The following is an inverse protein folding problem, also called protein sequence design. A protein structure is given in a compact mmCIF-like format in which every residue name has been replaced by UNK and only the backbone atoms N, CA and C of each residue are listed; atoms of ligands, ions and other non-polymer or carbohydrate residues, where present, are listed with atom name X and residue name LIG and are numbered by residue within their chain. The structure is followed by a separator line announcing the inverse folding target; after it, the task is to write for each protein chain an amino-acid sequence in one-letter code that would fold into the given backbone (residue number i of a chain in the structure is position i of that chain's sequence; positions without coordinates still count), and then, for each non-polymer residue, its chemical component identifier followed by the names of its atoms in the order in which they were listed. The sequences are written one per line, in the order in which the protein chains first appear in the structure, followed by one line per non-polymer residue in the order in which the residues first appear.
data_IF_954559686605
#
_entry.id   IF_954559686605
#
_cell.length_a   1.000
_cell.length_b   1.000
_cell.length_c   1.000
_cell.angle_alpha   90.00
_cell.angle_beta   90.00
_cell.angle_gamma   90.00
#
_symmetry.space_group_name_H-M   'P 1'
#
loop_
_entity.id
_entity.type
_entity.pdbx_description
1 polymer ?
#
# COMPACT_ATOMS: atom_id res chain seq x y z
N UNK A 1 3.77 6.85 -13.27
CA UNK A 1 2.34 7.96 -14.26
C UNK A 1 2.24 9.59 -13.44
N UNK A 2 1.67 10.19 -13.81
CA UNK A 2 2.17 11.69 -12.72
C UNK A 2 0.70 10.87 -11.32
N UNK A 3 1.26 12.32 -10.08
CA UNK A 3 0.20 11.74 -9.37
C UNK A 3 -0.32 13.29 -9.24
N UNK A 4 -1.83 12.34 -9.68
CA UNK A 4 -3.14 13.91 -9.11
C UNK A 4 -2.72 14.10 -7.66
N UNK A 5 -2.61 14.93 -7.54
CA UNK A 5 -2.87 15.97 -6.24
C UNK A 5 -4.16 16.31 -5.88
N UNK A 6 -5.06 16.41 -4.94
CA UNK A 6 -6.33 16.84 -4.76
C UNK A 6 -6.84 18.39 -5.11
N UNK A 7 -7.25 18.71 -6.01
CA UNK A 7 -6.98 20.09 -5.94
C UNK A 7 -8.22 20.50 -5.21
N UNK A 8 -8.12 21.50 -4.45
CA UNK A 8 -9.37 22.22 -2.92
C UNK A 8 -9.70 23.40 -4.23
N UNK A 9 -11.13 23.03 -4.84
CA UNK A 9 -11.50 24.21 -5.58
C UNK A 9 -12.75 24.98 -4.70
N UNK A 10 -11.67 25.83 -4.73
CA UNK A 10 -12.34 27.00 -3.44
C UNK A 10 -12.84 28.10 -4.58
N UNK A 11 -14.60 27.65 -4.56
CA UNK A 11 -15.29 28.08 -5.47
C UNK A 11 -15.42 29.63 -4.90
N UNK A 12 -14.55 30.43 -4.98
CA UNK A 12 -14.81 32.07 -4.94
C UNK A 12 -15.47 32.60 -6.12
N UNK A 13 -17.20 32.99 -5.38
CA UNK A 13 -18.12 33.71 -6.25
C UNK A 13 -18.25 35.32 -6.22
N UNK A 14 -16.92 35.91 -7.02
CA UNK A 14 -17.35 37.70 -7.07
C UNK A 14 -18.47 37.65 -7.78
N UNK A 15 -19.51 38.33 -7.04
CA UNK A 15 -20.50 38.87 -8.30
C UNK A 15 -20.88 40.00 -8.31
N UNK A 16 -19.80 40.54 -8.82
CA UNK A 16 -19.49 41.84 -9.51
C UNK A 16 -20.39 42.02 -10.80
N UNK A 17 -21.39 42.93 -11.26
CA UNK A 17 -21.72 43.41 -12.13
C UNK A 17 -21.34 43.67 -13.30
N UNK A 18 -21.48 43.11 -14.66
CA UNK A 18 -20.54 43.93 -15.71
C UNK A 18 -21.64 43.85 -16.68
N UNK A 19 -21.38 45.48 -17.29
CA UNK A 19 -22.55 45.68 -18.83
C UNK A 19 -21.94 44.87 -19.75
N UNK A 20 -23.11 44.67 -20.83
CA UNK A 20 -23.30 43.30 -21.39
C UNK A 20 -21.90 43.30 -22.53
N UNK A 21 -21.42 44.42 -22.74
CA UNK A 21 -20.26 44.74 -23.99
C UNK A 21 -19.46 44.54 -23.96
N UNK A 22 -18.44 44.07 -22.86
CA UNK A 22 -17.27 43.02 -22.34
C UNK A 22 -16.76 41.97 -21.95
N UNK A 23 -17.77 41.27 -21.89
CA UNK A 23 -17.95 39.88 -21.49
C UNK A 23 -17.05 39.11 -22.09
N UNK A 24 -16.56 39.07 -23.18
CA UNK A 24 -15.23 37.99 -23.58
C UNK A 24 -13.91 38.69 -23.10
N UNK A 25 -14.09 40.29 -23.22
CA UNK A 25 -12.85 40.41 -22.26
C UNK A 25 -12.50 39.96 -20.94
N UNK A 26 -13.04 40.13 -20.39
CA UNK A 26 -13.13 39.84 -18.70
C UNK A 26 -12.87 38.12 -18.60
N UNK A 27 -13.24 37.34 -19.34
CA UNK A 27 -13.46 36.11 -19.43
C UNK A 27 -12.48 35.70 -19.77
N UNK A 28 -11.39 36.02 -20.91
CA UNK A 28 -10.06 35.87 -21.42
C UNK A 28 -8.74 36.04 -19.78
N UNK A 29 -9.57 37.67 -19.16
CA UNK A 29 -8.73 37.88 -17.92
C UNK A 29 -8.35 36.96 -16.84
N UNK A 30 -9.93 36.11 -16.37
CA UNK A 30 -10.45 35.83 -15.69
C UNK A 30 -9.15 34.03 -16.07
N UNK A 31 -9.83 33.69 -17.21
CA UNK A 31 -8.95 32.09 -17.62
C UNK A 31 -7.82 32.33 -17.49
N UNK A 32 -6.84 33.23 -18.36
CA UNK A 32 -5.70 33.03 -18.63
C UNK A 32 -4.56 34.33 -17.23
N UNK A 33 -5.44 35.43 -17.49
CA UNK A 33 -3.94 36.48 -16.63
C UNK A 33 -4.26 36.34 -15.02
N UNK A 34 -5.08 35.65 -14.34
CA UNK A 34 -5.49 35.81 -13.39
C UNK A 34 -4.98 34.60 -12.36
N UNK A 35 -4.83 33.32 -13.29
CA UNK A 35 -3.92 32.22 -12.24
C UNK A 35 -2.36 32.39 -12.82
N UNK A 36 -2.17 33.41 -13.86
CA UNK A 36 -0.80 33.45 -13.99
C UNK A 36 -0.59 34.66 -12.92
N UNK A 37 -1.49 35.78 -12.53
CA UNK A 37 -0.77 36.90 -11.51
C UNK A 37 -1.01 35.80 -9.91
N UNK A 38 -1.83 35.43 -9.99
CA UNK A 38 -1.72 34.37 -8.67
C UNK A 38 -0.46 33.63 -8.45
N UNK A 39 0.10 33.13 -9.12
CA UNK A 39 0.78 32.56 -9.13
C UNK A 39 2.73 32.88 -9.19
N UNK A 40 2.12 34.37 -10.03
CA UNK A 40 3.75 34.96 -9.70
C UNK A 40 3.52 35.79 -8.52
N UNK A 41 2.10 36.03 -7.66
CA UNK A 41 2.33 36.45 -6.76
C UNK A 41 2.74 35.92 -5.38
N UNK A 42 1.90 34.71 -5.35
CA UNK A 42 2.85 32.88 -4.69
C UNK A 42 4.50 33.16 -4.37
N UNK A 43 4.78 33.17 -5.73
CA UNK A 43 6.06 32.99 -6.03
C UNK A 43 7.24 34.42 -5.38
N UNK A 44 6.72 35.81 -5.66
CA UNK A 44 6.97 37.05 -4.93
C UNK A 44 7.07 36.28 -3.78
N UNK A 45 5.85 36.16 -3.47
CA UNK A 45 5.88 35.78 -1.31
C UNK A 45 6.42 34.83 -0.91
N UNK A 46 7.01 33.83 -1.69
CA UNK A 46 8.15 32.73 -0.89
C UNK A 46 9.33 33.29 -1.12
N UNK A 47 9.52 34.38 -2.37
CA UNK A 47 10.80 34.86 -2.62
C UNK A 47 11.52 35.80 -1.54
N UNK A 48 10.45 36.90 -1.40
CA UNK A 48 10.32 37.78 -0.12
C UNK A 48 10.25 37.24 1.40
N UNK A 49 9.56 35.61 1.37
CA UNK A 49 10.07 35.05 2.79
C UNK A 49 11.43 34.46 2.85
N UNK A 50 12.25 34.05 1.83
CA UNK A 50 13.61 34.02 1.43
C UNK A 50 14.32 35.10 1.77
N UNK A 51 14.39 36.35 1.78
CA UNK A 51 15.03 37.84 1.85
C UNK A 51 14.33 38.09 2.95
N UNK A 52 13.42 37.43 3.33
CA UNK A 52 13.48 38.09 5.44
C UNK A 52 14.48 37.14 5.97
N UNK A 53 14.83 35.77 5.58
CA UNK A 53 15.94 35.21 6.43
C UNK A 53 17.69 35.94 5.75
N UNK A 54 17.29 36.64 4.89
CA UNK A 54 18.96 37.13 4.20
C UNK A 54 19.05 38.79 5.04
N UNK A 55 17.26 38.89 5.32
CA UNK A 55 17.62 40.39 6.23
C UNK A 55 18.60 40.54 7.42
N UNK A 56 19.05 39.25 8.30
CA UNK A 56 19.68 39.47 9.16
C UNK A 56 21.50 39.00 8.73
N UNK A 57 21.27 38.49 7.63
CA UNK A 57 22.55 38.75 6.74
C UNK A 57 22.85 39.59 6.16
N UNK A 58 22.17 40.91 5.39
CA UNK A 58 21.97 41.84 5.27
C UNK A 58 22.57 42.96 6.56
N UNK A 59 21.70 42.76 8.00
CA UNK A 59 22.05 43.44 8.61
C UNK A 59 23.64 43.50 9.33
N UNK A 60 24.12 42.32 9.13
CA UNK A 60 25.35 41.92 9.55
C UNK A 60 26.43 42.54 9.17
N UNK A 61 25.82 42.50 7.58
CA UNK A 61 26.97 43.35 6.43
C UNK A 61 26.73 44.49 6.29
N UNK A 62 25.95 44.88 7.09
CA UNK A 62 25.64 46.74 6.88
C UNK A 62 26.34 47.51 8.00
N UNK A 63 26.82 47.31 9.20
CA UNK A 63 27.39 47.61 10.43
C UNK A 63 28.30 46.03 11.04
N UNK A 64 29.24 45.72 11.14
CA UNK A 64 29.44 44.69 11.51
C UNK A 64 29.94 45.09 12.74
N UNK A 65 29.82 46.45 13.58
CA UNK A 65 30.62 46.96 14.19
C UNK A 65 29.67 47.13 15.65
N UNK A 66 27.76 47.25 15.22
CA UNK A 66 27.01 47.13 16.02
C UNK A 66 26.72 45.27 16.30
N UNK A 67 26.88 44.76 15.20
CA UNK A 67 26.61 43.32 15.07
C UNK A 67 27.38 42.48 16.20
N UNK A 68 29.31 42.64 16.11
CA UNK A 68 29.76 42.13 17.19
C UNK A 68 29.40 42.43 18.16
N UNK A 69 28.92 43.65 18.66
CA UNK A 69 28.63 44.12 19.99
C UNK A 69 27.65 43.59 20.41
N UNK A 70 26.04 43.14 19.57
CA UNK A 70 25.34 42.56 19.88
C UNK A 70 25.57 41.44 20.59
N UNK A 71 26.48 40.28 19.51
CA UNK A 71 26.93 39.29 19.71
C UNK A 71 27.77 38.80 20.90
N UNK A 72 28.42 39.83 21.24
CA UNK A 72 29.29 39.87 22.62
C UNK A 72 28.42 39.94 23.91
N UNK A 73 27.87 40.75 23.71
CA UNK A 73 26.55 41.01 24.93
C UNK A 73 25.64 39.77 25.03
N UNK A 74 25.47 39.04 24.03
CA UNK A 74 24.64 37.77 23.80
C UNK A 74 25.88 36.58 24.57
N UNK A 75 26.84 36.74 24.33
CA UNK A 75 28.25 35.95 25.41
C UNK A 75 27.90 35.84 26.48
N UNK A 76 28.53 37.45 26.90
CA UNK A 76 28.47 37.84 28.04
C UNK A 76 26.88 37.72 28.59
N UNK A 77 25.78 37.40 28.05
CA UNK A 77 24.26 37.47 28.78
C UNK A 77 24.44 35.70 29.15
N UNK A 78 24.74 34.85 28.53
CA UNK A 78 24.95 33.31 28.67
C UNK A 78 26.04 33.04 30.51
N UNK A 79 26.99 33.69 29.24
CA UNK A 79 28.78 33.33 30.68
C UNK A 79 27.54 33.83 32.15
N UNK A 80 27.23 35.12 32.24
CA UNK A 80 26.16 35.48 33.41
C UNK A 80 25.15 34.59 34.01
N UNK A 81 25.29 33.17 32.74
CA UNK A 81 24.05 32.42 33.17
C UNK A 81 24.50 30.92 33.13
N UNK A 82 25.87 30.91 33.65
CA UNK A 82 26.47 29.73 34.22
C UNK A 82 27.21 29.20 32.84
N UNK A 83 27.03 29.60 31.67
CA UNK A 83 27.24 28.52 30.60
C UNK A 83 29.10 29.42 29.69
N UNK A 84 30.06 28.40 30.53
CA UNK A 84 31.30 28.92 29.68
C UNK A 84 31.65 28.17 28.12
N UNK A 85 32.37 28.50 27.39
CA UNK A 85 32.92 28.44 25.98
C UNK A 85 32.97 26.91 25.92
N UNK A 86 33.46 26.13 27.32
CA UNK A 86 33.79 24.48 27.24
C UNK A 86 32.49 23.67 26.90
N UNK A 87 31.60 24.43 26.88
CA UNK A 87 29.94 23.48 26.59
C UNK A 87 29.26 24.22 25.26
N UNK A 88 30.25 25.01 24.77
CA UNK A 88 29.52 25.57 23.15
C UNK A 88 30.27 24.45 22.21
N UNK A 89 29.83 23.40 22.12
CA UNK A 89 30.39 22.81 20.84
C UNK A 89 30.07 23.46 19.59
N UNK A 90 31.24 23.67 18.82
CA UNK A 90 31.14 24.37 17.51
C UNK A 90 30.48 23.78 16.34
N UNK A 91 29.75 24.06 15.73
CA UNK A 91 28.99 23.52 14.98
C UNK A 91 29.59 24.04 13.49
N UNK A 92 30.88 23.29 13.17
CA UNK A 92 31.66 23.51 12.24
C UNK A 92 30.85 22.72 10.85
N UNK A 93 30.38 24.55 9.90
CA UNK A 93 29.63 24.22 8.70
C UNK A 93 29.96 22.95 7.68
N UNK A 94 29.77 21.57 7.79
CA UNK A 94 30.10 20.25 6.30
C UNK A 94 29.22 19.53 6.47
N UNK A 95 28.74 19.31 4.92
CA UNK A 95 27.64 18.58 4.46
C UNK A 95 27.67 17.63 5.62
N UNK A 96 26.65 16.46 4.51
CA UNK A 96 26.60 15.19 4.32
C UNK A 96 26.22 13.74 5.67
N UNK A 97 24.51 13.43 5.73
CA UNK A 97 24.22 12.28 6.35
C UNK A 97 23.93 11.95 7.83
N UNK A 98 22.41 11.58 7.71
CA UNK A 98 21.66 10.82 8.64
C UNK A 98 22.02 10.77 10.28
N UNK A 99 20.79 11.28 10.48
CA UNK A 99 20.49 10.76 12.43
C UNK A 99 18.57 10.94 12.23
N UNK A 100 18.20 10.43 12.55
CA UNK A 100 17.38 9.26 13.61
C UNK A 100 16.90 10.18 14.81
N UNK A 101 16.12 10.86 15.05
CA UNK A 101 14.92 11.18 16.09
C UNK A 101 15.22 11.34 17.45
N UNK A 102 14.62 12.16 18.21
CA UNK A 102 14.03 12.64 19.36
C UNK A 102 13.92 14.24 19.65
N UNK A 103 12.04 14.47 19.40
CA UNK A 103 11.30 13.89 20.34
C UNK A 103 11.97 14.97 21.83
N UNK A 104 11.32 15.93 22.54
CA UNK A 104 10.78 16.30 24.08
C UNK A 104 10.06 17.17 24.57
N UNK A 105 9.30 16.56 25.92
CA UNK A 105 7.91 16.78 26.07
C UNK A 105 8.03 17.48 27.53
N UNK A 106 7.44 16.27 28.17
CA UNK A 106 6.40 16.59 29.65
C UNK A 106 6.26 15.39 30.75
N UNK A 107 5.92 15.98 31.79
CA UNK A 107 4.61 16.14 32.91
C UNK A 107 4.73 15.58 34.16
N UNK A 108 3.91 15.91 35.45
CA UNK A 108 3.48 15.92 36.26
C UNK A 108 2.44 17.11 37.20
N UNK A 109 1.37 16.74 38.16
CA UNK A 109 0.64 16.25 39.21
C UNK A 109 -0.83 16.27 39.05
N UNK A 110 -1.05 15.22 40.01
CA UNK A 110 -2.40 15.31 40.62
C UNK A 110 -3.54 13.94 39.68
N UNK A 111 -4.61 13.55 40.74
CA UNK A 111 -4.74 13.20 41.33
C UNK A 111 -6.22 14.19 41.94
N UNK A 112 -7.17 14.10 42.61
CA UNK A 112 -7.23 13.48 43.57
C UNK A 112 -8.63 12.36 43.89
N UNK A 113 -8.56 11.28 45.12
CA UNK A 113 -9.68 11.15 45.60
C UNK A 113 -10.51 10.15 45.35
N UNK A 114 -11.29 8.79 45.34
CA UNK A 114 -11.93 8.85 47.11
C UNK A 114 -11.96 6.97 46.44
N UNK A 115 -12.62 6.45 47.96
CA UNK A 115 -12.71 5.03 48.49
C UNK A 115 -14.16 4.80 49.36
N UNK A 116 -14.33 3.33 49.08
CA UNK A 116 -15.10 2.51 49.50
C UNK A 116 -15.17 0.96 49.58
N UNK A 117 -15.35 0.22 50.48
CA UNK A 117 -15.28 -1.56 49.98
C UNK A 117 -16.30 -1.72 50.96
N UNK A 118 -15.97 -3.87 50.80
CA UNK A 118 -15.35 -4.61 50.35
C UNK A 118 -16.11 -5.98 50.51
N UNK A 119 -16.10 -7.36 50.21
CA UNK A 119 -16.28 -8.79 50.54
C UNK A 119 -17.28 -9.15 49.44
N UNK A 120 -17.45 -10.53 49.48
CA UNK A 120 -16.13 -11.51 49.68
C UNK A 120 -17.32 -12.99 48.88
N UNK A 121 -16.10 -13.70 47.80
CA UNK A 121 -15.78 -15.57 48.76
C UNK A 121 -15.44 -15.66 47.51
N UNK A 122 -14.28 -16.59 47.89
CA UNK A 122 -13.57 -17.85 47.61
C UNK A 122 -13.34 -18.44 46.15
N UNK A 123 -12.62 -18.88 45.64
CA UNK A 123 -11.46 -20.04 45.81
C UNK A 123 -10.52 -20.06 45.32
N UNK A 124 -9.36 -20.24 46.42
CA UNK A 124 -8.02 -20.92 45.71
C UNK A 124 -7.32 -21.54 44.34
N UNK A 125 -6.60 -21.26 44.24
CA UNK A 125 -5.20 -21.40 44.67
C UNK A 125 -3.87 -20.94 44.62
N UNK A 126 -3.04 -20.02 45.65
CA UNK A 126 -1.47 -20.29 46.14
C UNK A 126 -0.53 -20.56 44.64
N UNK A 127 0.15 -19.27 44.55
CA UNK A 127 0.67 -18.46 45.07
C UNK A 127 2.01 -17.63 43.98
N UNK A 128 2.61 -16.39 44.22
CA UNK A 128 2.67 -15.46 45.55
C UNK A 128 2.73 -14.16 44.98
N UNK A 129 3.32 -13.06 44.49
CA UNK A 129 5.02 -13.18 44.26
C UNK A 129 5.37 -11.75 44.34
N UNK A 130 6.72 -11.12 44.86
CA UNK A 130 7.24 -9.84 44.43
C UNK A 130 7.88 -9.60 43.57
N UNK A 131 7.46 -8.36 42.61
CA UNK A 131 7.42 -6.74 42.83
C UNK A 131 8.44 -6.24 43.31
N UNK A 132 9.01 -4.67 42.41
CA UNK A 132 7.32 -4.16 42.71
C UNK A 132 7.43 -2.70 41.14
N UNK A 133 6.21 -2.40 41.06
CA UNK A 133 6.22 -0.98 40.47
C UNK A 133 6.94 -0.90 38.97
N UNK A 134 5.63 -0.86 37.57
CA UNK A 134 4.83 0.30 37.55
C UNK A 134 3.88 1.18 36.60
N UNK A 135 3.32 -0.58 36.26
CA UNK A 135 2.47 -0.32 35.03
C UNK A 135 1.09 0.19 35.26
N UNK A 136 0.53 1.38 35.56
CA UNK A 136 -0.55 1.64 35.42
C UNK A 136 -1.25 2.43 34.40
N UNK A 137 -0.48 2.77 33.46
CA UNK A 137 -0.54 4.07 32.25
C UNK A 137 -0.75 3.55 30.72
N UNK A 138 -0.18 2.34 30.75
CA UNK A 138 0.13 1.91 29.26
C UNK A 138 -0.88 1.34 28.64
N UNK A 139 -2.30 1.22 29.21
CA UNK A 139 -3.44 0.45 28.96
C UNK A 139 -4.01 1.36 28.17
N UNK A 140 -3.72 2.56 28.10
CA UNK A 140 -4.23 3.54 26.73
C UNK A 140 -3.84 3.61 25.59
N UNK A 141 -2.50 3.22 25.55
CA UNK A 141 -1.67 3.42 24.48
C UNK A 141 -1.59 2.06 23.52
N UNK A 142 -2.75 1.28 23.47
CA UNK A 142 -2.90 0.31 22.16
C UNK A 142 -3.38 0.94 21.35
N UNK A 143 -2.47 1.07 19.97
CA UNK A 143 -2.92 1.16 18.35
C UNK A 143 -3.26 0.07 18.31
N UNK A 144 -4.98 -0.26 17.63
CA UNK A 144 -5.54 -1.40 17.12
C UNK A 144 -4.44 -2.07 15.67
N UNK A 145 -4.14 -3.26 16.09
CA UNK A 145 -3.94 -4.08 14.76
C UNK A 145 -4.91 -3.83 13.26
N UNK A 146 -3.84 -3.75 12.64
CA UNK A 146 -4.52 -3.22 11.06
C UNK A 146 -5.12 -4.70 10.62
N UNK A 147 -6.32 -5.18 10.55
CA UNK A 147 -6.42 -6.98 9.90
C UNK A 147 -6.58 -6.44 8.29
N UNK A 148 -5.85 -7.82 7.93
CA UNK A 148 -6.24 -7.85 6.31
C UNK A 148 -7.64 -8.45 5.73
N UNK A 149 -8.04 -9.02 6.92
CA UNK A 149 -9.90 -9.26 6.56
C UNK A 149 -10.33 -7.66 6.68
N UNK A 150 -9.79 -6.41 6.64
CA UNK A 150 -10.62 -5.29 6.62
C UNK A 150 -10.66 -4.83 5.56
N UNK A 151 -9.18 -4.82 5.30
CA UNK A 151 -8.36 -4.34 3.96
C UNK A 151 -9.28 -5.21 2.46
N UNK A 152 -9.96 -6.46 2.91
CA UNK A 152 -10.30 -6.84 1.87
C UNK A 152 -11.88 -6.58 1.46
N UNK A 153 -12.24 -5.93 2.36
CA UNK A 153 -13.63 -4.89 2.56
C UNK A 153 -13.64 -4.19 1.93
N UNK A 154 -12.80 -2.98 1.39
CA UNK A 154 -12.58 -1.95 1.15
C UNK A 154 -12.95 -1.85 -0.48
N UNK A 155 -13.29 -0.68 -0.97
CA UNK A 155 -14.21 -0.42 -2.00
C UNK A 155 -13.17 -0.72 -3.22
N UNK A 156 -12.30 -0.12 -2.87
CA UNK A 156 -11.14 -0.70 -4.39
C UNK A 156 -10.63 -2.07 -4.25
N UNK A 157 -10.52 -2.70 -3.73
CA UNK A 157 -10.26 -4.44 -3.32
C UNK A 157 -11.65 -5.11 -3.88
N UNK A 158 -12.83 -4.56 -3.50
CA UNK A 158 -14.18 -5.05 -3.80
C UNK A 158 -14.52 -4.79 -5.96
N UNK A 159 -14.15 -3.79 -6.00
CA UNK A 159 -13.59 -3.19 -7.60
C UNK A 159 -13.18 -4.22 -8.57
N UNK A 160 -11.68 -4.02 -7.77
CA UNK A 160 -10.99 -5.22 -8.03
C UNK A 160 -10.86 -6.56 -8.42
N UNK A 161 -11.96 -7.22 -7.23
CA UNK A 161 -12.39 -8.76 -7.18
C UNK A 161 -13.84 -8.91 -8.72
N UNK A 162 -14.04 -7.66 -8.44
CA UNK A 162 -15.47 -7.97 -9.49
C UNK A 162 -14.73 -7.84 -10.99
N UNK A 163 -13.51 -7.15 -11.32
CA UNK A 163 -13.19 -7.30 -12.53
C UNK A 163 -12.17 -8.22 -12.85
N UNK A 164 -11.45 -8.65 -11.96
CA UNK A 164 -10.56 -10.23 -11.99
C UNK A 164 -11.50 -10.97 -12.64
N UNK A 165 -12.93 -11.61 -11.75
CA UNK A 165 -14.14 -12.12 -11.99
C UNK A 165 -14.40 -12.35 -13.40
N UNK A 166 -14.74 -10.58 -13.85
CA UNK A 166 -15.33 -10.84 -15.79
C UNK A 166 -14.28 -11.31 -16.66
N UNK A 167 -13.18 -10.91 -16.59
CA UNK A 167 -11.72 -11.02 -16.96
C UNK A 167 -11.18 -12.94 -17.02
N UNK A 168 -12.18 -13.73 -15.63
CA UNK A 168 -12.16 -14.95 -16.12
C UNK A 168 -13.53 -15.60 -16.88
N UNK A 169 -14.77 -14.79 -16.69
CA UNK A 169 -15.52 -15.24 -17.50
C UNK A 169 -15.86 -14.71 -19.14
N UNK A 170 -14.64 -13.56 -19.40
CA UNK A 170 -13.80 -13.67 -20.91
C UNK A 170 -13.05 -14.55 -21.40
N UNK A 171 -12.47 -14.66 -20.54
CA UNK A 171 -11.44 -16.21 -20.99
C UNK A 171 -12.04 -17.79 -21.00
N UNK A 172 -12.97 -17.69 -20.26
CA UNK A 172 -13.95 -19.19 -20.22
C UNK A 172 -14.90 -18.81 -21.95
N UNK A 173 -15.63 -17.61 -22.36
CA UNK A 173 -16.45 -17.37 -23.04
C UNK A 173 -15.82 -17.40 -24.46
N UNK A 174 -13.95 -17.34 -24.62
CA UNK A 174 -12.98 -17.07 -25.47
C UNK A 174 -12.52 -18.61 -25.97
N UNK A 175 -12.30 -19.50 -24.55
CA UNK A 175 -11.78 -20.58 -25.00
C UNK A 175 -12.94 -21.63 -25.38
N UNK A 176 -14.07 -21.22 -24.81
CA UNK A 176 -15.60 -21.89 -25.51
C UNK A 176 -15.64 -21.81 -26.87
N UNK A 177 -15.64 -20.55 -27.48
CA UNK A 177 -15.67 -20.64 -29.13
C UNK A 177 -14.23 -20.81 -29.84
N UNK A 178 -13.38 -20.88 -29.16
CA UNK A 178 -12.01 -22.04 -29.73
C UNK A 178 -12.33 -23.06 -29.63
N UNK A 179 -13.05 -24.39 -28.73
CA UNK A 179 -13.64 -25.63 -28.72
C UNK A 179 -14.45 -25.37 -29.77
N UNK A 180 -15.33 -25.11 -29.60
CA UNK A 180 -16.95 -24.94 -31.01
C UNK A 180 -16.04 -25.22 -32.11
N UNK A 181 -15.15 -24.32 -32.76
CA UNK A 181 -14.25 -24.06 -33.93
C UNK A 181 -13.54 -25.04 -34.28
N UNK A 182 -13.06 -25.81 -33.38
CA UNK A 182 -12.24 -26.88 -33.47
C UNK A 182 -13.27 -27.96 -34.08
N UNK A 183 -13.87 -28.20 -32.99
CA UNK A 183 -14.57 -29.46 -33.41
C UNK A 183 -15.75 -29.36 -34.24
N UNK A 184 -16.64 -28.41 -34.58
CA UNK A 184 -16.89 -27.92 -36.05
C UNK A 184 -15.79 -28.30 -37.17
N UNK A 185 -15.10 -28.17 -37.39
CA UNK A 185 -13.92 -28.43 -38.33
C UNK A 185 -13.61 -29.55 -37.93
N UNK A 186 -13.57 -30.17 -37.38
CA UNK A 186 -12.74 -31.60 -37.19
C UNK A 186 -13.94 -32.89 -37.65
N UNK A 187 -15.38 -32.41 -37.27
CA UNK A 187 -16.63 -33.19 -37.70
C UNK A 187 -16.53 -32.80 -39.58
N UNK A 188 -16.34 -31.58 -40.22
CA UNK A 188 -16.93 -31.28 -41.34
C UNK A 188 -15.56 -31.87 -41.95
N UNK A 189 -14.52 -32.34 -41.47
CA UNK A 189 -13.13 -32.89 -42.06
C UNK A 189 -13.37 -34.53 -42.15
N UNK A 190 -13.97 -34.93 -40.90
CA UNK A 190 -14.33 -36.45 -40.96
C UNK A 190 -15.71 -37.00 -41.85
N UNK A 191 -16.58 -35.85 -42.08
CA UNK A 191 -18.05 -36.11 -43.03
C UNK A 191 -17.07 -35.69 -44.74
N UNK A 192 -16.91 -35.55 -44.82
CA UNK A 192 -15.48 -35.13 -45.76
C UNK A 192 -14.83 -36.32 -46.20
N UNK A 193 -13.98 -37.21 -45.65
CA UNK A 193 -13.43 -38.40 -45.69
C UNK A 193 -14.70 -39.14 -46.12
N UNK A 194 -15.65 -39.76 -45.16
CA UNK A 194 -16.74 -40.32 -45.11
C UNK A 194 -17.27 -40.60 -46.31
N UNK A 195 -17.88 -39.13 -46.86
CA UNK A 195 -18.54 -38.90 -47.81
C UNK A 195 -17.42 -39.40 -49.46
N UNK A 196 -16.62 -39.14 -49.46
CA UNK A 196 -15.76 -39.17 -50.33
C UNK A 196 -15.19 -40.91 -50.54
N UNK A 197 -14.55 -41.77 -49.70
CA UNK A 197 -14.63 -43.24 -49.53
C UNK A 197 -16.05 -43.73 -49.70
N UNK A 198 -17.47 -43.40 -49.36
CA UNK A 198 -18.75 -43.95 -49.75
C UNK A 198 -18.71 -43.47 -51.40
N UNK A 199 -18.27 -42.11 -52.46
CA UNK A 199 -18.12 -42.02 -53.71
C UNK A 199 -17.15 -42.72 -54.85
N UNK A 200 -16.41 -43.13 -53.49
CA UNK A 200 -15.05 -44.22 -54.33
C UNK A 200 -15.65 -45.81 -54.20
N UNK A 201 -16.33 -45.83 -53.26
CA UNK A 201 -16.93 -47.19 -53.25
C UNK A 201 -17.95 -47.77 -54.19
N UNK A 202 -18.85 -46.53 -54.35
CA UNK A 202 -19.50 -46.67 -55.05
C UNK A 202 -19.59 -46.32 -56.84
N UNK A 203 -18.51 -45.36 -56.93
CA UNK A 203 -18.01 -45.97 -58.56
C UNK A 203 -17.38 -47.80 -58.73
N UNK A 204 -17.14 -47.83 -57.50
CA UNK A 204 -16.33 -49.39 -57.63
C UNK A 204 -17.22 -50.62 -58.60
N UNK A 205 -18.45 -50.14 -57.38
CA UNK A 205 -19.44 -51.24 -57.19
C UNK A 205 -20.28 -51.02 -58.61
N UNK A 206 -20.59 -50.02 -59.58
CA UNK A 206 -21.28 -49.49 -60.62
C UNK A 206 -20.06 -49.92 -61.75
N UNK A 207 -18.94 -49.90 -61.89
CA UNK A 207 -18.38 -49.83 -62.51
C UNK A 207 -17.75 -51.57 -63.05
N UNK A 208 -18.44 -52.42 -62.26
CA UNK A 208 -18.00 -53.94 -61.95
C UNK A 208 -19.79 -54.37 -62.11
N UNK A 209 -20.90 -53.59 -62.49
CA UNK A 209 -21.87 -53.97 -62.68
C UNK A 209 -22.24 -53.77 -63.93
N UNK A 210 -21.71 -52.50 -64.84
CA UNK A 210 -21.70 -52.34 -66.22
C UNK A 210 -20.88 -53.17 -67.07
N UNK A 211 -20.47 -54.43 -66.38
CA UNK A 211 -19.62 -55.38 -67.47
C UNK A 211 -20.38 -56.58 -67.23
N UNK A 212 -21.51 -57.11 -66.81
CA UNK A 212 -22.22 -58.18 -66.91
C UNK A 212 -23.68 -58.23 -67.96
N UNK A 213 -23.09 -57.07 -69.07
CA UNK A 213 -24.22 -56.77 -69.75
C UNK A 213 -24.63 -57.32 -71.02
N UNK A 214 -23.55 -58.41 -71.65
CA UNK A 214 -23.53 -59.23 -72.80
C UNK A 214 -23.51 -60.55 -72.72
N UNK A 215 -23.90 -61.92 -73.28
CA UNK A 215 -23.36 -63.19 -74.01
C UNK A 215 -22.47 -63.21 -74.27
N UNK A 216 -21.67 -63.96 -73.85
CA UNK A 216 -20.88 -65.40 -74.16
C UNK A 216 -20.49 -66.67 -73.75
N UNK A 217 -20.36 -67.88 -73.31
CA UNK A 217 -19.60 -68.77 -72.68
C UNK A 217 -18.23 -68.93 -72.78
N UNK A 218 -17.42 -68.44 -72.11
CA UNK A 218 -16.23 -69.59 -71.98
C UNK A 218 -15.58 -68.89 -70.58
N UNK A 219 -14.29 -70.22 -70.35
CA UNK A 219 -13.73 -69.97 -69.45
C UNK A 219 -12.41 -68.96 -68.96
N UNK A 220 -13.29 -67.84 -68.18
CA UNK A 220 -11.80 -66.76 -68.12
C UNK A 220 -11.93 -66.75 -66.36
N UNK A 221 -10.86 -66.93 -65.78
CA UNK A 221 -9.98 -67.02 -64.26
C UNK A 221 -11.10 -65.61 -63.38
N UNK A 222 -11.47 -66.19 -62.89
CA UNK A 222 -12.04 -65.24 -61.57
C UNK A 222 -11.29 -64.83 -61.16
N UNK A 223 -10.81 -63.42 -61.60
CA UNK A 223 -9.54 -62.43 -60.68
C UNK A 223 -9.93 -61.19 -60.41
N UNK A 224 -11.11 -60.97 -59.90
CA UNK A 224 -11.58 -59.93 -59.58
C UNK A 224 -10.38 -59.52 -58.39
N UNK A 225 -9.44 -59.09 -58.43
CA UNK A 225 -8.34 -59.15 -57.69
C UNK A 225 -8.72 -58.31 -56.10
N UNK A 226 -8.34 -59.72 -55.18
CA UNK A 226 -8.78 -58.95 -53.75
C UNK A 226 -7.97 -58.18 -53.25
N UNK A 227 -6.72 -58.27 -53.84
CA UNK A 227 -5.43 -57.66 -53.01
C UNK A 227 -5.73 -56.54 -53.45
N UNK A 228 -5.66 -55.51 -54.57
CA UNK A 228 -6.09 -54.17 -55.11
C UNK A 228 -7.27 -53.61 -54.06
N UNK A 229 -8.68 -54.29 -54.23
CA UNK A 229 -9.58 -54.11 -53.01
C UNK A 229 -9.07 -53.89 -51.46
N UNK A 230 -8.38 -55.12 -50.93
CA UNK A 230 -7.82 -54.81 -49.59
C UNK A 230 -6.77 -53.65 -49.83
N UNK A 231 -6.00 -53.55 -50.68
CA UNK A 231 -4.57 -52.03 -50.57
C UNK A 231 -5.27 -51.33 -50.61
N UNK A 232 -6.83 -50.94 -51.28
CA UNK A 232 -7.45 -49.92 -51.37
C UNK A 232 -8.32 -49.35 -49.53
N UNK A 233 -9.20 -50.66 -49.27
CA UNK A 233 -9.71 -50.49 -47.88
C UNK A 233 -8.76 -49.99 -46.68
N UNK A 234 -7.58 -50.86 -47.22
CA UNK A 234 -5.85 -50.76 -46.03
C UNK A 234 -5.58 -48.88 -46.04
N UNK A 235 -5.23 -48.40 -47.47
CA UNK A 235 -5.12 -47.10 -47.12
C UNK A 235 -6.10 -46.02 -46.88
N UNK A 236 -7.27 -46.37 -47.28
CA UNK A 236 -8.42 -45.34 -46.84
C UNK A 236 -8.29 -45.84 -45.01
N UNK A 237 -8.19 -47.21 -44.31
CA UNK A 237 -8.15 -47.29 -43.06
C UNK A 237 -6.46 -46.26 -42.44
N UNK A 238 -5.76 -46.29 -42.85
CA UNK A 238 -4.16 -45.54 -42.92
C UNK A 238 -4.84 -43.96 -42.79
N UNK A 239 -5.47 -43.40 -43.62
CA UNK A 239 -5.94 -41.85 -44.25
C UNK A 239 -6.94 -41.30 -42.79
N UNK A 240 -7.72 -42.63 -42.13
CA UNK A 240 -8.61 -42.17 -40.92
C UNK A 240 -7.84 -41.97 -39.60
N UNK A 241 -6.73 -42.93 -39.59
CA UNK A 241 -5.78 -43.37 -38.36
C UNK A 241 -5.52 -41.97 -37.84
N UNK A 242 -4.54 -41.53 -39.53
CA UNK A 242 -3.81 -40.32 -39.85
C UNK A 242 -4.36 -38.84 -39.63
N UNK A 243 -5.85 -38.96 -39.71
CA UNK A 243 -6.96 -37.67 -39.26
C UNK A 243 -7.36 -38.01 -37.82
N UNK A 244 -7.86 -39.05 -37.03
CA UNK A 244 -7.97 -38.99 -36.03
C UNK A 244 -6.76 -38.62 -35.02
N UNK A 245 -5.61 -39.05 -35.55
CA UNK A 245 -4.10 -38.50 -34.71
C UNK A 245 -3.91 -37.07 -34.74
N UNK A 246 -4.10 -36.70 -36.27
CA UNK A 246 -3.84 -35.28 -36.00
C UNK A 246 -5.05 -34.31 -35.42
N UNK A 247 -6.47 -34.82 -35.54
CA UNK A 247 -7.59 -34.44 -34.51
C UNK A 247 -7.32 -34.20 -33.34
N UNK A 248 -6.98 -35.60 -32.78
CA UNK A 248 -6.75 -35.50 -31.20
C UNK A 248 -5.01 -34.87 -31.35
N UNK A 249 -3.50 -34.74 -31.38
CA UNK A 249 -3.01 -33.57 -31.38
C UNK A 249 -3.52 -32.41 -31.46
N UNK A 250 -4.03 -32.07 -32.57
CA UNK A 250 -4.72 -30.42 -32.36
C UNK A 250 -5.42 -30.24 -31.34
N UNK A 251 -6.60 -30.57 -31.25
CA UNK A 251 -7.24 -30.89 -29.31
C UNK A 251 -6.69 -30.35 -28.42
N UNK A 252 -5.81 -31.41 -28.32
CA UNK A 252 -4.60 -31.32 -27.49
C UNK A 252 -3.35 -30.73 -26.89
N UNK A 253 -3.45 -29.71 -28.53
CA UNK A 253 -2.35 -28.81 -28.61
C UNK A 253 -3.73 -27.53 -27.85
N UNK A 254 -5.12 -27.14 -28.04
CA UNK A 254 -5.61 -26.29 -27.56
C UNK A 254 -6.06 -26.42 -26.62
N UNK A 255 -6.22 -27.41 -25.80
CA UNK A 255 -6.35 -27.48 -24.14
C UNK A 255 -5.04 -26.90 -23.53
N UNK A 256 -4.08 -27.94 -23.85
CA UNK A 256 -2.43 -27.29 -23.28
C UNK A 256 -2.67 -25.48 -23.25
N UNK A 257 -3.12 -25.07 -24.17
CA UNK A 257 -2.92 -23.52 -24.66
C UNK A 257 -4.02 -23.20 -24.04
N UNK A 258 -5.48 -23.38 -23.73
CA UNK A 258 -6.12 -23.36 -22.51
C UNK A 258 -5.34 -22.59 -21.02
N UNK A 259 -5.16 -24.20 -21.17
CA UNK A 259 -4.38 -24.41 -19.59
C UNK A 259 -3.71 -23.41 -19.26
N UNK A 260 -2.67 -23.00 -20.09
CA UNK A 260 -1.24 -21.69 -20.11
C UNK A 260 -2.04 -20.93 -20.04
N UNK A 261 -2.55 -20.39 -20.59
CA UNK A 261 -4.29 -19.20 -20.53
C UNK A 261 -4.56 -18.70 -19.64
N UNK A 262 -5.27 -20.07 -18.71
CA UNK A 262 -5.56 -20.19 -17.25
C UNK A 262 -4.87 -19.35 -16.56
N UNK A 263 -3.38 -20.11 -16.06
CA UNK A 263 -2.46 -20.50 -15.10
C UNK A 263 -1.93 -19.11 -15.25
N UNK A 264 -1.46 -18.02 -16.54
CA UNK A 264 -0.98 -17.07 -16.97
C UNK A 264 -2.21 -15.86 -16.13
N UNK A 265 -3.73 -16.11 -16.38
CA UNK A 265 -4.52 -14.95 -15.92
C UNK A 265 -4.21 -14.97 -14.48
N UNK A 266 -4.75 -16.50 -14.06
CA UNK A 266 -4.52 -16.60 -12.21
C UNK A 266 -3.66 -16.08 -11.74
N UNK A 267 -2.21 -16.05 -12.29
CA UNK A 267 -0.83 -15.92 -11.78
C UNK A 267 -0.90 -14.13 -12.12
N UNK A 268 -1.69 -13.47 -13.03
CA UNK A 268 -1.70 -12.26 -13.02
C UNK A 268 -2.87 -11.54 -11.75
N UNK A 269 -3.61 -12.60 -11.90
CA UNK A 269 -4.59 -12.02 -10.81
C UNK A 269 -4.20 -12.02 -9.08
N UNK A 270 -3.46 -12.89 -9.03
CA UNK A 270 -2.73 -13.00 -7.54
C UNK A 270 -2.20 -11.49 -7.43
N UNK A 271 -1.21 -11.27 -8.49
CA UNK A 271 -0.14 -10.00 -8.44
C UNK A 271 -1.17 -8.42 -8.11
N UNK A 272 -1.93 -8.32 -9.29
CA UNK A 272 -3.14 -7.22 -8.57
C UNK A 272 -3.83 -7.30 -7.71
N UNK A 273 -4.16 -8.68 -7.27
CA UNK A 273 -4.82 -8.75 -5.55
C UNK A 273 -3.66 -8.06 -4.72
N UNK A 274 -2.56 -8.84 -4.21
CA UNK A 274 -1.37 -8.41 -3.75
C UNK A 274 -1.14 -7.27 -3.51
N UNK A 275 -0.66 -6.54 -4.78
CA UNK A 275 0.00 -4.96 -4.85
C UNK A 275 -1.08 -3.94 -4.68
N UNK A 276 -2.45 -4.69 -4.50
CA UNK A 276 -3.90 -3.33 -4.27
C UNK A 276 -4.25 -3.66 -2.45
N UNK A 277 -3.74 -4.95 -1.88
CA UNK A 277 -3.26 -5.04 -0.45
C UNK A 277 -2.16 -4.48 0.10
N UNK A 278 -0.90 -4.43 -0.89
CA UNK A 278 -0.10 -3.63 -0.54
C UNK A 278 -0.52 -2.12 -0.24
N UNK A 279 -0.63 -1.68 -1.19
CA UNK A 279 -1.42 -0.10 -1.41
C UNK A 279 -1.97 0.28 -0.44
N UNK A 280 -3.25 -0.56 0.07
CA UNK A 280 -3.75 0.18 0.88
C UNK A 280 -3.31 -0.46 2.22
N UNK A 281 -2.45 -2.04 2.94
CA UNK A 281 -2.30 -2.08 4.02
C UNK A 281 -0.85 -0.27 4.24
N UNK A 282 -0.23 0.19 3.17
CA UNK A 282 0.71 1.49 3.71
C UNK A 282 0.12 2.58 3.81
N UNK A 283 -1.26 2.84 2.96
CA UNK A 283 -1.84 4.01 3.34
C UNK A 283 -2.42 3.86 4.75
N UNK A 284 -2.89 2.66 5.13
CA UNK A 284 -3.83 2.28 6.25
C UNK A 284 -2.84 3.01 7.66
N UNK A 285 -0.97 1.63 7.45
CA UNK A 285 -0.05 1.93 8.42
C UNK A 285 0.32 3.61 8.32
N UNK A 286 0.24 4.42 7.05
CA UNK A 286 0.16 6.11 7.46
C UNK A 286 -0.93 7.01 7.81
N UNK A 287 -1.77 6.96 7.75
CA UNK A 287 -2.81 7.29 8.82
C UNK A 287 -2.71 6.30 10.38
N UNK A 288 -2.34 5.37 10.94
CA UNK A 288 -2.42 5.06 12.35
C UNK A 288 -0.69 5.94 12.51
N UNK A 289 0.14 5.97 12.04
CA UNK A 289 1.67 6.67 12.39
C UNK A 289 1.31 8.08 12.03
N UNK A 290 0.50 8.43 11.52
CA UNK A 290 -0.16 10.36 11.68
C UNK A 290 -1.75 10.28 12.58
N UNK A 291 -2.20 9.38 13.28
CA UNK A 291 -3.01 9.88 14.01
C UNK A 291 -2.32 9.26 15.48
N UNK A 292 -1.20 8.67 15.67
CA UNK A 292 0.21 8.42 16.70
C UNK A 292 0.49 10.16 17.00
N UNK A 293 0.87 10.29 15.77
CA UNK A 293 1.98 12.00 15.65
C UNK A 293 0.88 13.21 16.37
N UNK A 294 -0.59 12.87 15.61
CA UNK A 294 -1.36 13.84 16.58
C UNK A 294 -1.26 13.91 18.23
N UNK A 295 -1.50 12.32 18.47
CA UNK A 295 -1.56 12.28 19.77
C UNK A 295 -0.40 12.76 20.58
N UNK A 296 0.78 11.79 20.21
CA UNK A 296 2.08 12.54 21.09
C UNK A 296 2.37 14.10 20.72
N UNK A 297 1.95 14.85 19.95
CA UNK A 297 1.82 16.21 19.81
C UNK A 297 0.75 16.81 20.92
N UNK A 298 -0.43 16.47 21.00
CA UNK A 298 -1.45 16.79 21.60
C UNK A 298 -0.88 16.34 23.18
N UNK A 299 -0.77 15.71 23.55
CA UNK A 299 0.47 15.41 24.57
C UNK A 299 1.18 16.03 24.76
N UNK A 300 2.32 16.89 23.19
CA UNK A 300 2.72 17.49 24.04
C UNK A 300 2.04 19.63 23.86
N UNK A 301 1.32 19.36 24.36
CA UNK A 301 1.09 20.67 24.55
C UNK A 301 0.02 21.06 25.96
N UNK A 302 -1.03 20.45 25.97
CA UNK A 302 -1.87 19.41 27.24
C UNK A 302 -0.70 19.82 28.82
N UNK A 303 0.51 19.02 28.37
CA UNK A 303 0.89 18.83 29.36
C UNK A 303 2.47 20.07 29.30
N UNK A 304 2.31 20.38 28.57
CA UNK A 304 3.75 21.42 28.52
C UNK A 304 2.79 23.04 29.26
N UNK A 305 1.81 23.72 29.01
CA UNK A 305 0.96 24.17 29.62
C UNK A 305 0.77 23.86 31.74
N UNK A 306 0.90 22.33 31.49
CA UNK A 306 0.95 22.64 33.08
C UNK A 306 2.84 22.36 33.40
N UNK A 307 3.71 22.24 32.96
CA UNK A 307 4.58 23.03 33.84
C UNK A 307 4.81 24.23 33.69
N UNK A 308 4.11 25.25 33.19
CA UNK A 308 3.45 26.69 33.44
C UNK A 308 2.36 26.55 34.82
N UNK A 309 1.76 25.68 34.70
CA UNK A 309 0.62 26.02 35.78
C UNK A 309 1.61 25.87 37.48
N UNK A 310 2.33 24.51 37.26
CA UNK A 310 3.04 24.15 38.39
C UNK A 310 3.89 25.45 38.95
N UNK A 311 4.51 25.95 38.07
CA UNK A 311 5.47 27.04 38.41
C UNK A 311 4.90 28.37 38.89
N UNK A 312 3.41 28.25 38.66
CA UNK A 312 2.58 29.57 38.75
C UNK A 312 2.00 28.71 40.14
N UNK A 313 1.79 27.99 40.60
CA UNK A 313 1.01 27.36 41.61
C UNK A 313 2.56 27.44 42.96
N UNK A 314 3.66 26.69 42.74
CA UNK A 314 4.75 27.02 43.62
C UNK A 314 4.99 28.44 43.95
N UNK A 315 4.99 28.85 43.27
CA UNK A 315 5.37 30.82 43.04
C UNK A 315 4.15 31.06 43.76
N UNK A 316 2.95 31.26 44.14
CA UNK A 316 1.86 31.19 45.18
C UNK A 316 2.19 30.73 45.96
N UNK A 317 2.45 29.66 46.41
CA UNK A 317 2.54 29.25 47.54
C UNK A 317 3.87 29.34 48.20
N UNK A 318 5.36 29.96 47.85
CA UNK A 318 5.88 30.83 48.44
C UNK A 318 5.46 32.52 48.58
N UNK A 319 4.74 32.95 48.14
CA UNK A 319 4.54 33.91 48.64
C UNK A 319 3.28 34.14 49.59
N UNK A 320 2.83 33.21 49.62
CA UNK A 320 1.49 32.83 50.58
C UNK A 320 2.09 32.43 51.89
N UNK A 321 3.17 31.93 51.86
CA UNK A 321 4.33 31.28 53.43
C UNK A 321 4.24 32.80 54.47
N UNK A 322 3.53 32.14 55.02
CA UNK A 322 3.45 33.50 56.37
C UNK A 322 5.03 32.93 57.34
N UNK A 323 5.57 32.10 57.46
CA UNK A 323 6.86 32.01 58.02
C UNK A 323 7.90 32.68 57.15
N UNK A 324 7.54 32.74 56.16
CA UNK A 324 8.84 33.66 55.52
C UNK A 324 8.58 35.00 55.67
N UNK A 325 9.49 35.81 56.95
CA UNK A 325 9.28 36.97 57.57
C UNK A 325 10.41 37.74 56.53
N UNK A 326 11.34 37.95 55.75
CA UNK A 326 12.24 38.42 55.41
C UNK A 326 12.29 38.84 53.96
N UNK A 327 12.66 39.65 52.98
CA UNK A 327 12.52 39.60 51.66
C UNK A 327 13.23 38.54 50.92
N UNK A 328 14.52 39.05 51.68
CA UNK A 328 15.99 37.91 51.47
C UNK A 328 15.70 36.84 51.01
N UNK A 329 14.77 36.43 52.21
CA UNK A 329 15.05 34.77 52.65
C UNK A 329 14.17 33.90 51.33
N UNK A 330 12.57 35.24 50.90
CA UNK A 330 11.78 34.71 49.95
C UNK A 330 11.95 34.58 48.69
N UNK A 331 13.59 36.01 48.44
CA UNK A 331 13.71 35.66 46.97
C UNK A 331 14.96 34.69 46.92
N UNK A 332 15.43 34.21 47.82
CA UNK A 332 15.97 33.00 48.03
C UNK A 332 15.75 31.28 47.75
N UNK A 333 14.34 31.29 48.36
CA UNK A 333 13.59 30.44 48.25
C UNK A 333 12.94 30.37 46.53
N UNK A 334 12.74 31.08 46.17
CA UNK A 334 12.12 31.78 44.87
C UNK A 334 13.09 31.50 44.06
N UNK A 335 14.64 31.20 44.31
CA UNK A 335 15.82 30.88 43.47
C UNK A 335 15.81 29.69 43.52
N UNK A 336 15.51 29.13 44.46
CA UNK A 336 15.86 27.13 45.25
C UNK A 336 14.97 26.66 44.09
N UNK A 337 13.43 26.92 44.22
CA UNK A 337 12.58 26.25 43.85
C UNK A 337 12.60 26.80 42.41
N UNK A 338 13.01 27.53 41.82
CA UNK A 338 13.15 27.83 40.04
C UNK A 338 14.32 26.71 39.38
N UNK A 339 15.33 26.40 40.30
CA UNK A 339 16.51 25.53 40.48
C UNK A 339 15.28 24.47 39.84
N UNK A 340 15.37 23.74 41.47
CA UNK A 340 14.68 22.32 41.26
C UNK A 340 13.06 22.74 40.25
N UNK A 341 12.42 23.31 39.97
CA UNK A 341 11.92 23.12 38.89
C UNK A 341 12.47 23.26 37.46
N UNK A 342 13.42 23.72 37.14
CA UNK A 342 14.20 23.90 35.62
C UNK A 342 14.75 22.52 35.82
N UNK A 343 15.62 21.90 36.60
CA UNK A 343 15.86 20.43 36.56
C UNK A 343 14.54 19.41 36.09
N UNK A 344 13.63 19.31 37.22
CA UNK A 344 12.46 18.84 37.29
C UNK A 344 11.74 18.88 35.61
N UNK A 345 11.47 20.23 35.09
CA UNK A 345 11.14 20.59 33.66
C UNK A 345 11.70 19.58 32.98
N UNK A 346 13.01 19.53 32.91
CA UNK A 346 13.85 19.29 31.80
C UNK A 346 13.90 17.35 32.01
N UNK A 347 14.07 16.81 32.88
CA UNK A 347 13.85 15.06 32.92
C UNK A 347 12.23 15.18 32.66
N UNK A 348 11.88 15.71 33.13
CA UNK A 348 10.08 15.14 32.56
C UNK A 348 10.18 15.27 31.11
N UNK A 349 10.90 16.50 30.08
CA UNK A 349 10.61 17.11 29.18
C UNK A 349 11.47 15.46 28.06
N UNK A 350 12.56 15.04 28.56
CA UNK A 350 13.48 13.84 28.26
C UNK A 350 13.20 12.90 28.82
N UNK A 351 12.65 12.26 29.52
CA UNK A 351 11.67 11.24 29.92
C UNK A 351 10.80 10.88 28.49
N UNK A 352 10.06 11.45 28.42
CA UNK A 352 8.72 11.53 27.72
C UNK A 352 9.31 11.78 26.09
N UNK A 353 10.44 12.14 25.87
CA UNK A 353 11.29 11.99 24.37
C UNK A 353 11.39 10.83 24.19
N UNK A 354 11.89 9.89 25.22
CA UNK A 354 12.25 8.04 25.07
C UNK A 354 10.72 7.46 25.25
N UNK A 355 9.34 8.14 25.75
CA UNK A 355 8.65 7.05 25.88
C UNK A 355 7.63 7.89 23.83
N UNK A 356 8.17 8.97 23.70
CA UNK A 356 7.47 8.87 22.26
C UNK A 356 8.20 8.35 21.31
N UNK A 357 9.61 8.27 21.06
CA UNK A 357 10.14 7.72 20.63
C UNK A 357 9.82 6.72 20.42
N UNK A 358 10.07 5.64 21.43
CA UNK A 358 9.68 4.04 21.85
C UNK A 358 8.26 3.71 20.97
N UNK A 359 7.68 4.89 21.52
CA UNK A 359 5.94 4.60 20.76
C UNK A 359 5.91 4.27 19.12
N UNK A 360 6.91 5.62 18.83
CA UNK A 360 6.49 5.61 17.04
C UNK A 360 7.60 4.13 16.35
N UNK A 361 8.67 4.01 17.12
CA UNK A 361 9.72 2.57 16.94
C UNK A 361 9.15 1.34 16.78
N UNK A 362 7.96 1.12 17.84
CA UNK A 362 7.08 -0.07 18.56
C UNK A 362 5.90 -0.02 17.27
N UNK A 363 5.93 1.20 16.40
CA UNK A 363 4.90 1.22 15.45
C UNK A 363 5.26 1.15 14.25
N UNK A 364 6.27 1.23 14.05
CA UNK A 364 7.01 1.20 12.64
C UNK A 364 7.50 0.04 12.54
N UNK A 365 8.12 -0.96 13.06
CA UNK A 365 8.40 -2.24 13.74
C UNK A 365 7.33 -3.14 13.26
N UNK A 366 6.33 -2.80 13.64
CA UNK A 366 4.97 -3.59 13.24
C UNK A 366 4.44 -3.54 11.89
N UNK A 367 4.48 -2.39 11.32
CA UNK A 367 3.96 -2.14 10.07
C UNK A 367 5.29 -2.51 9.22
N UNK A 368 6.27 -3.23 9.65
CA UNK A 368 7.39 -3.52 8.90
C UNK A 368 7.01 -4.92 9.27
N UNK A 369 6.86 -5.89 9.83
CA UNK A 369 6.17 -6.87 10.32
C UNK A 369 5.19 -7.74 9.64
N UNK A 370 4.30 -6.36 9.54
CA UNK A 370 2.78 -6.43 8.41
C UNK A 370 3.16 -6.49 7.36
N UNK A 371 4.27 -5.88 6.82
CA UNK A 371 3.97 -5.84 5.53
C UNK A 371 4.90 -6.62 4.79
N UNK A 372 6.31 -7.46 5.72
CA UNK A 372 6.88 -8.56 5.36
C UNK A 372 6.03 -9.94 5.25
N UNK A 373 5.00 -10.29 5.93
CA UNK A 373 4.25 -10.80 6.20
C UNK A 373 2.96 -11.11 4.85
N UNK A 374 2.98 -9.75 4.73
CA UNK A 374 1.91 -9.67 3.23
C UNK A 374 2.68 -10.31 2.03
N UNK A 375 3.80 -9.57 1.86
CA UNK A 375 4.66 -10.37 0.81
C UNK A 375 5.01 -11.96 1.38
N UNK A 376 5.31 -12.62 2.08
CA UNK A 376 5.43 -13.76 2.26
C UNK A 376 3.85 -14.36 1.57
N UNK A 377 2.74 -13.89 2.20
CA UNK A 377 1.85 -14.20 1.60
C UNK A 377 0.99 -14.32 0.18
N UNK A 378 2.19 -13.08 -0.45
CA UNK A 378 1.70 -12.61 -1.67
C UNK A 378 2.52 -14.17 -2.32
N UNK A 379 4.00 -14.08 -2.17
CA UNK A 379 5.25 -15.33 -2.94
C UNK A 379 4.36 -16.08 -2.57
N UNK A 380 3.61 -17.36 -1.19
CA UNK A 380 3.54 -18.31 -1.19
C UNK A 380 1.93 -18.73 -1.79
N UNK A 381 1.36 -17.50 -2.46
CA UNK A 381 0.02 -17.71 -3.16
C UNK A 381 0.34 -18.20 -4.90
N UNK A 382 1.70 -17.25 -5.35
CA UNK A 382 2.41 -17.37 -6.16
C UNK A 382 2.90 -18.79 -6.94
N UNK A 383 3.48 -19.62 -5.57
CA UNK A 383 4.23 -20.60 -5.48
C UNK A 383 3.33 -22.16 -5.84
N UNK A 384 1.95 -21.64 -4.93
CA UNK A 384 0.98 -22.69 -4.68
C UNK A 384 -0.06 -22.72 -6.12
N UNK A 385 0.22 -21.41 -6.84
CA UNK A 385 -0.70 -21.41 -8.13
C UNK A 385 0.21 -22.32 -8.91
N UNK A 386 1.80 -21.92 -9.32
CA UNK A 386 2.72 -23.21 -10.28
C UNK A 386 3.02 -24.06 -9.70
N UNK A 387 2.98 -24.69 -8.53
CA UNK A 387 2.89 -26.05 -8.37
C UNK A 387 1.81 -26.68 -8.67
N UNK A 388 0.43 -25.70 -8.81
CA UNK A 388 -0.57 -26.84 -9.18
C UNK A 388 -0.54 -26.72 -10.80
N UNK A 389 -0.28 -25.65 -11.37
CA UNK A 389 0.22 -25.95 -12.69
C UNK A 389 0.91 -27.23 -13.13
N UNK A 390 2.14 -27.12 -12.33
CA UNK A 390 3.36 -27.98 -12.44
C UNK A 390 2.26 -29.48 -12.84
N UNK A 391 1.71 -29.67 -11.71
CA UNK A 391 0.70 -30.80 -11.26
C UNK A 391 0.03 -31.10 -12.60
N UNK A 392 -1.25 -30.14 -12.99
CA UNK A 392 -2.24 -30.00 -14.20
C UNK A 392 -1.17 -30.94 -15.22
N UNK A 393 -0.13 -30.07 -15.28
CA UNK A 393 0.79 -29.95 -16.75
C UNK A 393 1.45 -31.60 -16.93
N UNK A 394 1.59 -32.74 -15.55
CA UNK A 394 2.24 -33.83 -15.41
C UNK A 394 1.14 -34.92 -15.46
N UNK A 395 -0.43 -34.42 -14.72
CA UNK A 395 -1.36 -35.01 -15.11
C UNK A 395 -2.23 -35.37 -16.36
N UNK A 396 -1.63 -34.15 -17.51
CA UNK A 396 -2.33 -34.00 -18.86
C UNK A 396 -1.70 -35.51 -19.61
N UNK A 397 -3.09 -35.71 -20.68
CA UNK A 397 -2.98 -36.88 -21.27
C UNK A 397 -3.25 -36.30 -22.91
N UNK A 398 -3.63 -36.79 -23.76
CA UNK A 398 -3.26 -36.95 -24.99
C UNK A 398 -5.35 -36.93 -24.89
N UNK A 399 -6.02 -35.32 -25.37
CA UNK A 399 -7.08 -35.18 -25.01
C UNK A 399 -8.00 -35.49 -26.76
N UNK A 400 -9.24 -35.77 -26.78
CA UNK A 400 -9.63 -35.45 -28.20
C UNK A 400 -11.28 -35.59 -27.73
N UNK A 401 -11.65 -34.52 -28.93
CA UNK A 401 -13.63 -34.57 -28.91
C UNK A 401 -14.21 -35.77 -29.63
N UNK A 402 -15.41 -35.98 -28.98
CA UNK A 402 -16.46 -36.73 -29.77
C UNK A 402 -17.66 -35.82 -30.28
#
# INVERSE_FOLDING_TARGET
MAMVLPCLFVRIVIKTYVPDELSAFCLYYFAHILPILLALLIVVKTCIREMEILAGLVDALADPRAYLSAQEKRKEALHNMGVEDSDIVEVATSSVRTASTKNALLRINGGPLEQSCDSLKSTASLKETARPNSEASDTKHKVEAINLSDLKKDKCFQKLTRKLQKDVEELKKRHQKQRESIQKQQQTTVDKLICDSHKQSRKRTVGSSNSSGQKHESLATMQSDPTQRSAADMANSHRMKSLVMSQTNEWSSLMRKHETECYQLRRSQIKEEFELLGKLLHDAQKQQMNMLKLRLEAENKDLKQAQTKKSMDDARSIQQDKNIKTKAERDRRIKEMNEKNLKMFFEERKRLAIKAQKHEEQLMKRHEEQHEQLEKDAQRALELEEMNYREARLASKPEFVC
#
